data_IF_857079081166
#
_entry.id   IF_857079081166
#
_cell.length_a   1.000
_cell.length_b   1.000
_cell.length_c   1.000
_cell.angle_alpha   90.00
_cell.angle_beta   90.00
_cell.angle_gamma   90.00
#
_symmetry.space_group_name_H-M   'P 1'
#
loop_
_entity.id
_entity.type
_entity.pdbx_description
1 polymer ?
#
# COMPACT_ATOMS: atom_id res chain seq x y z
N UNK A 1 -42.32 -42.16 48.58
CA UNK A 1 -40.72 -43.07 49.04
C UNK A 1 -39.90 -41.98 49.56
N UNK A 2 -39.73 -42.35 51.65
CA UNK A 2 -38.87 -41.47 51.90
C UNK A 2 -37.37 -42.15 51.52
N UNK A 3 -36.16 -41.49 51.39
CA UNK A 3 -36.07 -41.02 53.01
C UNK A 3 -35.06 -39.96 53.52
N UNK A 4 -35.11 -39.83 55.07
CA UNK A 4 -34.01 -39.43 55.65
C UNK A 4 -33.59 -37.92 55.46
N UNK A 5 -33.94 -37.04 56.43
CA UNK A 5 -33.65 -36.49 57.70
C UNK A 5 -32.41 -36.94 58.32
N UNK A 6 -31.16 -36.56 58.89
CA UNK A 6 -31.38 -35.19 59.89
C UNK A 6 -30.42 -34.18 60.27
N UNK A 7 -30.41 -32.96 61.02
CA UNK A 7 -29.78 -32.78 62.19
C UNK A 7 -28.34 -32.51 61.70
N UNK A 8 -27.76 -31.08 62.28
CA UNK A 8 -26.93 -30.63 63.14
C UNK A 8 -26.71 -29.29 63.77
N UNK A 9 -27.54 -29.03 64.94
CA UNK A 9 -27.37 -27.45 65.36
C UNK A 9 -26.12 -27.03 66.26
N UNK A 10 -25.58 -26.20 66.83
CA UNK A 10 -25.66 -24.75 67.10
C UNK A 10 -23.78 -23.96 67.72
N UNK A 11 -24.04 -22.52 67.78
CA UNK A 11 -22.94 -22.44 68.21
C UNK A 11 -21.86 -21.73 67.46
N UNK A 12 -21.81 -20.39 67.67
CA UNK A 12 -20.92 -19.59 67.92
C UNK A 12 -21.39 -17.93 67.45
N UNK A 13 -21.79 -17.28 68.73
CA UNK A 13 -21.93 -16.00 69.10
C UNK A 13 -20.54 -15.17 68.82
N UNK A 14 -20.38 -14.09 69.06
CA UNK A 14 -21.03 -12.92 68.55
C UNK A 14 -20.25 -11.93 68.01
N UNK A 15 -20.88 -10.57 67.15
CA UNK A 15 -20.10 -9.35 67.52
C UNK A 15 -18.65 -9.06 67.05
N UNK A 16 -18.07 -8.71 65.43
CA UNK A 16 -17.36 -7.88 65.68
C UNK A 16 -17.09 -6.60 64.76
N UNK A 17 -17.07 -5.36 64.71
CA UNK A 17 -16.58 -4.51 64.07
C UNK A 17 -15.19 -4.86 63.49
N UNK A 18 -15.14 -5.17 61.62
CA UNK A 18 -13.90 -4.58 61.43
C UNK A 18 -13.81 -3.78 60.19
N UNK A 19 -13.47 -2.57 60.56
CA UNK A 19 -12.16 -2.39 60.87
C UNK A 19 -11.52 -2.53 59.45
N UNK A 20 -11.15 -1.50 59.10
CA UNK A 20 -10.04 -1.61 57.47
C UNK A 20 -9.01 -2.55 57.42
N UNK A 21 -8.77 -3.11 56.76
CA UNK A 21 -7.34 -3.52 56.12
C UNK A 21 -7.00 -2.55 55.06
N UNK A 22 -6.30 -1.72 55.31
CA UNK A 22 -5.16 -1.48 54.08
C UNK A 22 -4.79 -2.30 53.06
N UNK A 23 -5.27 -2.43 51.97
CA UNK A 23 -4.71 -3.47 50.93
C UNK A 23 -3.24 -2.48 50.55
N UNK A 24 -2.28 -3.40 50.72
CA UNK A 24 -1.09 -3.30 50.10
C UNK A 24 -1.07 -2.86 48.45
N UNK A 25 -0.21 -1.46 47.90
CA UNK A 25 0.06 -2.02 46.79
C UNK A 25 0.80 -2.55 46.26
N UNK A 26 -0.01 -3.90 45.24
CA UNK A 26 0.79 -4.81 44.64
C UNK A 26 0.40 -4.42 43.07
N UNK A 27 1.11 -3.32 42.11
CA UNK A 27 0.60 -3.16 40.94
C UNK A 27 1.06 -4.52 40.34
N UNK A 28 -0.23 -4.93 39.81
CA UNK A 28 -0.57 -5.80 38.52
C UNK A 28 0.56 -5.12 37.64
N UNK A 29 1.74 -6.05 37.35
CA UNK A 29 2.38 -5.78 36.09
C UNK A 29 1.83 -6.34 34.99
N UNK A 30 0.79 -5.56 34.22
CA UNK A 30 0.18 -5.32 32.69
C UNK A 30 1.72 -5.47 32.43
N UNK A 31 1.93 -6.73 31.61
CA UNK A 31 3.49 -6.79 31.06
C UNK A 31 3.05 -6.58 29.60
N UNK A 32 2.63 -4.95 29.27
CA UNK A 32 2.41 -4.63 28.12
C UNK A 32 3.84 -4.62 27.19
N UNK A 33 4.34 -5.37 26.66
CA UNK A 33 5.06 -5.64 25.30
C UNK A 33 4.88 -4.89 24.49
N UNK A 34 5.45 -3.68 23.98
CA UNK A 34 5.38 -2.91 22.84
C UNK A 34 6.69 -3.62 22.33
N UNK A 35 6.33 -4.31 21.84
CA UNK A 35 7.49 -5.22 20.73
C UNK A 35 6.51 -4.95 19.45
N UNK A 36 7.12 -3.84 18.78
CA UNK A 36 7.59 -3.34 17.10
C UNK A 36 6.28 -3.74 16.63
N UNK A 37 5.51 -2.48 15.86
CA UNK A 37 5.36 -2.20 14.82
C UNK A 37 5.84 -0.56 14.64
N UNK A 38 7.38 -0.31 14.21
CA UNK A 38 7.04 1.46 13.23
C UNK A 38 7.28 0.80 12.02
N UNK A 39 5.84 0.21 11.66
CA UNK A 39 5.78 0.67 10.34
C UNK A 39 5.10 1.80 10.01
N UNK A 40 5.95 3.01 10.78
CA UNK A 40 6.04 4.34 9.81
C UNK A 40 5.68 4.24 8.71
N UNK A 41 4.67 3.82 7.98
CA UNK A 41 3.76 4.19 6.96
C UNK A 41 4.65 5.72 7.03
N UNK A 42 5.06 5.22 6.40
CA UNK A 42 5.90 7.11 5.00
C UNK A 42 4.59 7.35 3.98
N UNK A 43 3.73 8.01 5.20
CA UNK A 43 2.31 8.21 4.75
C UNK A 43 2.06 8.68 3.57
N UNK A 44 1.67 7.77 2.52
CA UNK A 44 1.11 8.05 1.10
C UNK A 44 0.27 8.67 1.33
N UNK A 45 -0.45 10.01 2.02
CA UNK A 45 -1.67 10.44 2.70
C UNK A 45 -2.19 10.85 1.50
N UNK A 46 -3.29 9.98 1.37
CA UNK A 46 -4.38 9.82 0.36
C UNK A 46 -5.35 11.09 0.13
N UNK A 47 -5.15 11.82 -0.19
CA UNK A 47 -5.46 13.03 -0.91
C UNK A 47 -7.40 12.86 -1.36
N UNK A 48 -8.23 13.32 -0.91
CA UNK A 48 -10.07 13.39 -1.49
C UNK A 48 -9.73 14.20 -1.87
N UNK A 49 -10.26 14.31 -3.08
CA UNK A 49 -10.30 15.04 -4.53
C UNK A 49 -11.81 14.98 -5.58
N UNK A 50 -11.46 15.28 -6.16
CA UNK A 50 -12.15 15.41 -7.27
C UNK A 50 -11.79 14.52 -8.68
N UNK A 51 -12.55 13.89 -9.75
CA UNK A 51 -11.87 13.55 -11.34
C UNK A 51 -12.64 14.21 -12.06
N UNK A 52 -12.29 14.29 -12.81
CA UNK A 52 -12.89 14.76 -14.50
C UNK A 52 -12.41 13.77 -15.11
N UNK A 53 -12.76 13.80 -16.61
CA UNK A 53 -12.30 13.53 -17.78
C UNK A 53 -12.01 13.75 -18.83
N UNK A 54 -10.95 13.45 -19.81
CA UNK A 54 -10.68 14.03 -21.04
C UNK A 54 -10.11 12.98 -22.17
N UNK A 55 -10.12 13.38 -23.38
CA UNK A 55 -9.89 12.60 -24.94
C UNK A 55 -7.74 12.75 -24.76
N UNK A 56 -7.47 13.68 -24.18
CA UNK A 56 -6.29 13.68 -24.42
C UNK A 56 -6.31 15.70 -24.89
N UNK A 57 -5.18 15.39 -25.41
CA UNK A 57 -4.63 16.94 -26.13
C UNK A 57 -2.66 16.11 -26.60
N UNK A 58 -2.68 17.01 -27.77
CA UNK A 58 -1.54 16.74 -28.75
C UNK A 58 -0.24 17.08 -27.63
N UNK A 59 -0.57 18.17 -27.09
CA UNK A 59 0.92 18.41 -26.24
C UNK A 59 0.82 18.12 -24.66
N UNK A 60 1.53 17.78 -23.90
CA UNK A 60 1.72 17.93 -22.73
C UNK A 60 2.62 18.82 -22.32
N UNK A 61 2.76 19.16 -20.72
CA UNK A 61 3.87 19.82 -19.95
C UNK A 61 5.46 18.67 -19.60
N UNK A 62 4.37 17.61 -19.05
CA UNK A 62 5.63 16.28 -19.01
C UNK A 62 6.61 15.75 -20.00
N UNK A 63 6.08 16.14 -21.80
CA UNK A 63 6.71 15.86 -22.76
C UNK A 63 6.46 13.84 -22.40
N UNK A 64 5.51 13.23 -22.14
CA UNK A 64 4.50 11.98 -22.36
C UNK A 64 3.28 12.06 -22.71
N UNK A 65 3.32 11.00 -23.54
CA UNK A 65 1.85 11.14 -24.16
C UNK A 65 0.64 10.70 -23.35
N UNK A 66 -0.65 10.78 -23.88
CA UNK A 66 -2.06 10.72 -22.84
C UNK A 66 -2.02 9.32 -23.64
N UNK A 67 -1.51 8.47 -24.54
CA UNK A 67 -1.56 7.23 -25.16
C UNK A 67 -0.70 5.73 -23.80
N UNK A 68 0.29 6.99 -23.00
CA UNK A 68 1.28 5.84 -22.47
C UNK A 68 0.09 5.45 -21.51
N UNK A 69 1.09 4.25 -21.18
CA UNK A 69 0.66 3.07 -20.05
C UNK A 69 -1.03 2.69 -20.45
N UNK A 70 -1.46 2.27 -21.50
CA UNK A 70 -2.48 2.07 -22.32
C UNK A 70 -3.34 2.80 -21.70
N UNK A 71 -3.80 4.76 -22.08
CA UNK A 71 -4.16 5.58 -21.88
C UNK A 71 -4.34 5.65 -20.56
N UNK A 72 -4.24 4.62 -19.31
CA UNK A 72 -3.96 4.82 -18.05
C UNK A 72 -3.25 6.40 -17.46
N UNK A 73 -3.66 7.38 -17.97
CA UNK A 73 -2.91 8.41 -17.82
C UNK A 73 -3.69 9.58 -17.47
N UNK A 74 -3.49 10.54 -16.69
CA UNK A 74 -4.05 11.69 -16.18
C UNK A 74 -3.42 12.85 -16.28
N UNK A 75 -4.18 14.24 -16.09
CA UNK A 75 -3.22 15.28 -15.65
C UNK A 75 -3.71 16.02 -14.09
N UNK A 76 -2.74 16.62 -14.02
CA UNK A 76 -2.94 17.65 -12.24
C UNK A 76 -2.95 18.82 -12.51
N UNK A 77 -2.92 19.48 -11.17
CA UNK A 77 -3.01 21.07 -11.30
C UNK A 77 -1.84 21.40 -10.84
N UNK A 78 -1.06 22.14 -12.01
CA UNK A 78 0.97 22.73 -10.84
C UNK A 78 0.82 23.25 -10.10
N UNK A 79 -0.23 23.31 -9.46
CA UNK A 79 0.32 22.97 -7.95
C UNK A 79 -0.48 22.28 -6.96
N UNK A 80 -0.41 21.07 -7.47
CA UNK A 80 -0.81 20.02 -6.99
C UNK A 80 0.36 19.00 -6.06
N UNK A 81 0.12 18.09 -5.45
CA UNK A 81 2.00 18.01 -4.74
C UNK A 81 2.03 16.89 -5.77
N UNK A 82 1.64 16.48 -6.68
CA UNK A 82 1.86 15.64 -8.09
C UNK A 82 2.74 15.74 -9.17
N UNK A 83 3.85 15.38 -9.51
CA UNK A 83 5.17 15.37 -10.59
C UNK A 83 4.57 14.90 -11.75
N UNK A 84 5.09 15.23 -12.69
CA UNK A 84 5.23 14.42 -14.05
C UNK A 84 6.19 13.15 -14.07
N UNK A 85 5.67 11.72 -14.75
CA UNK A 85 5.61 10.50 -14.82
C UNK A 85 5.49 9.74 -13.37
N UNK A 86 4.93 10.81 -12.38
CA UNK A 86 4.32 9.97 -10.91
C UNK A 86 3.70 9.10 -11.29
N UNK A 87 3.37 8.19 -10.69
CA UNK A 87 1.69 7.02 -10.76
C UNK A 87 1.45 7.34 -9.58
N UNK A 88 -0.18 7.32 -9.52
CA UNK A 88 -1.29 7.60 -8.93
C UNK A 88 -2.05 6.33 -8.31
N UNK A 89 -2.63 5.76 -7.33
CA UNK A 89 -3.84 5.24 -7.61
C UNK A 89 -5.08 5.47 -6.96
N UNK A 90 -5.92 5.63 -7.93
CA UNK A 90 -6.77 6.56 -7.82
C UNK A 90 -8.43 5.58 -7.51
N UNK A 91 -9.29 6.01 -6.55
CA UNK A 91 -10.10 5.07 -5.56
C UNK A 91 -11.15 5.96 -6.05
N UNK A 92 -12.57 5.12 -6.38
CA UNK A 92 -13.87 5.29 -6.73
C UNK A 92 -14.57 5.25 -5.44
N UNK A 93 -14.89 6.80 -5.18
CA UNK A 93 -15.50 6.80 -3.83
C UNK A 93 -17.17 6.72 -3.92
N UNK A 94 -17.36 6.92 -5.57
CA UNK A 94 -19.10 7.36 -5.72
C UNK A 94 -19.57 5.95 -5.89
N UNK A 95 -18.64 5.06 -6.41
CA UNK A 95 -19.41 3.87 -6.92
C UNK A 95 -19.52 2.71 -5.65
N UNK A 96 -20.47 1.76 -5.58
CA UNK A 96 -20.27 0.86 -5.12
C UNK A 96 -19.26 0.32 -4.77
N UNK A 97 -18.54 -0.35 -5.78
CA UNK A 97 -17.79 -1.61 -5.94
C UNK A 97 -16.58 -0.75 -5.28
N UNK A 98 -16.26 0.64 -5.23
CA UNK A 98 -14.46 1.45 -4.68
C UNK A 98 -13.86 1.01 -5.38
N UNK A 99 -13.60 1.29 -6.83
CA UNK A 99 -12.89 0.43 -7.97
C UNK A 99 -12.00 1.66 -7.92
N UNK A 100 -10.78 0.80 -7.87
CA UNK A 100 -9.40 1.34 -7.80
C UNK A 100 -8.73 0.96 -9.10
N UNK A 101 -7.68 2.29 -9.74
CA UNK A 101 -6.50 2.01 -10.72
C UNK A 101 -5.60 2.63 -10.66
N UNK A 102 -4.08 2.46 -11.49
CA UNK A 102 -3.13 3.32 -11.34
C UNK A 102 -2.82 4.11 -12.84
N UNK A 103 -2.82 5.12 -11.85
CA UNK A 103 -2.41 6.33 -13.68
C UNK A 103 -1.54 6.69 -13.67
N UNK A 104 -1.18 7.09 -14.67
CA UNK A 104 0.54 7.83 -14.98
C UNK A 104 0.19 9.07 -14.89
N UNK A 105 0.96 10.14 -14.25
CA UNK A 105 0.19 11.79 -14.38
C UNK A 105 1.71 11.88 -15.54
N UNK A 106 0.79 12.99 -16.40
CA UNK A 106 1.27 13.07 -18.08
C UNK A 106 0.87 14.32 -18.07
N UNK A 107 0.63 15.36 -17.99
CA UNK A 107 0.31 16.54 -17.91
C UNK A 107 -0.07 17.78 -16.64
N UNK A 108 0.40 19.22 -16.28
CA UNK A 108 -0.15 19.98 -15.94
C UNK A 108 -0.70 20.54 -16.17
N UNK A 109 -2.14 20.92 -15.58
CA UNK A 109 -2.67 22.46 -16.06
C UNK A 109 -2.63 23.48 -15.22
N UNK A 110 -2.43 24.62 -15.46
CA UNK A 110 -2.90 25.66 -14.78
C UNK A 110 -4.01 26.37 -14.58
N UNK A 111 -3.80 26.77 -12.88
CA UNK A 111 -5.30 26.84 -12.16
C UNK A 111 -6.26 25.95 -12.41
N UNK A 112 -6.08 24.57 -12.24
CA UNK A 112 -6.72 23.17 -11.88
C UNK A 112 -6.48 23.43 -10.41
N UNK A 113 -7.60 23.13 -9.36
CA UNK A 113 -7.64 22.82 -8.13
C UNK A 113 -6.14 22.01 -7.72
N UNK A 114 -5.84 21.80 -6.86
CA UNK A 114 -4.56 21.32 -6.16
C UNK A 114 -5.23 19.65 -5.94
N UNK A 115 -6.00 19.47 -5.70
CA UNK A 115 -7.17 18.14 -5.52
C UNK A 115 -8.16 17.46 -6.42
N UNK A 116 -7.58 17.93 -7.99
CA UNK A 116 -8.14 17.59 -8.82
C UNK A 116 -7.36 17.27 -9.35
N UNK A 117 -7.85 16.38 -10.55
CA UNK A 117 -7.19 14.54 -11.77
C UNK A 117 -8.11 15.07 -12.70
N UNK A 118 -7.50 14.64 -13.62
CA UNK A 118 -8.58 14.83 -14.80
C UNK A 118 -8.02 13.48 -15.95
N UNK A 119 -8.69 12.60 -15.43
CA UNK A 119 -8.51 11.30 -16.40
C UNK A 119 -8.39 11.31 -17.53
N UNK A 120 -7.57 10.32 -18.04
CA UNK A 120 -8.30 10.13 -19.62
C UNK A 120 -9.78 9.37 -19.66
N UNK A 121 -10.02 9.55 -20.63
CA UNK A 121 -11.57 9.07 -20.50
C UNK A 121 -11.83 7.44 -20.57
N UNK A 122 -10.50 6.29 -21.08
CA UNK A 122 -10.66 4.95 -20.62
C UNK A 122 -9.75 4.23 -19.62
N UNK A 123 -9.26 5.73 -18.69
CA UNK A 123 -8.99 5.33 -17.33
C UNK A 123 -10.18 5.85 -16.53
N UNK A 124 -11.29 7.13 -16.86
CA UNK A 124 -12.30 6.94 -16.07
C UNK A 124 -13.26 5.96 -16.05
N UNK A 125 -13.53 5.28 -17.74
CA UNK A 125 -14.31 4.74 -17.28
C UNK A 125 -13.30 3.66 -17.01
N UNK A 126 -12.11 2.65 -16.94
CA UNK A 126 -11.84 1.98 -15.91
C UNK A 126 -12.13 2.09 -14.34
N UNK A 127 -12.01 3.06 -13.99
CA UNK A 127 -12.94 3.45 -12.62
C UNK A 127 -13.85 2.64 -12.41
N UNK A 128 -14.71 2.38 -13.72
CA UNK A 128 -16.12 1.67 -13.04
C UNK A 128 -16.83 2.94 -12.91
N UNK A 129 -16.62 4.30 -13.61
CA UNK A 129 -17.46 5.44 -13.71
C UNK A 129 -18.17 5.84 -15.25
N UNK A 130 -19.08 6.31 -15.21
CA UNK A 130 -20.34 6.71 -16.44
C UNK A 130 -19.30 8.00 -16.79
N UNK A 131 -18.79 8.91 -18.27
CA UNK A 131 -18.41 9.47 -18.97
C UNK A 131 -19.87 10.72 -18.49
N UNK A 132 -20.93 10.70 -18.51
CA UNK A 132 -22.03 10.91 -18.75
C UNK A 132 -21.98 11.87 -17.82
N UNK A 133 -21.90 11.23 -16.01
CA UNK A 133 -21.34 12.03 -14.69
C UNK A 133 -20.73 13.01 -14.32
N UNK A 134 -19.36 13.00 -15.38
CA UNK A 134 -18.55 13.97 -15.62
C UNK A 134 -17.71 14.31 -14.72
N UNK A 135 -17.86 14.03 -13.10
CA UNK A 135 -17.02 13.96 -12.08
C UNK A 135 -17.64 13.57 -11.21
N UNK A 136 -16.69 12.98 -10.76
CA UNK A 136 -16.89 12.00 -9.44
C UNK A 136 -15.67 12.14 -8.38
N UNK A 137 -16.41 12.04 -7.17
CA UNK A 137 -15.13 11.71 -5.98
C UNK A 137 -14.05 10.80 -5.86
N UNK A 138 -13.02 11.14 -5.15
CA UNK A 138 -11.91 9.98 -5.47
C UNK A 138 -11.07 10.58 -4.59
N UNK A 139 -10.48 9.29 -4.04
CA UNK A 139 -9.14 9.46 -3.29
C UNK A 139 -7.86 9.08 -4.02
N UNK A 140 -6.82 9.85 -4.18
CA UNK A 140 -5.86 9.97 -4.88
C UNK A 140 -4.73 9.65 -3.78
N UNK A 141 -4.10 8.34 -4.09
CA UNK A 141 -2.97 8.21 -3.33
C UNK A 141 -1.52 8.28 -4.48
N UNK A 142 -0.09 8.90 -3.86
CA UNK A 142 1.01 8.63 -4.24
C UNK A 142 0.88 6.85 -4.40
N UNK A 143 1.57 6.16 -5.99
CA UNK A 143 1.30 4.69 -6.03
C UNK A 143 3.08 5.06 -6.62
N UNK A 144 4.25 4.11 -5.80
CA UNK A 144 5.55 3.52 -6.46
C UNK A 144 4.72 3.18 -7.79
N UNK A 145 5.80 3.20 -9.23
CA UNK A 145 5.06 3.59 -10.63
C UNK A 145 4.52 2.02 -10.97
N UNK A 146 3.49 2.24 -11.78
CA UNK A 146 2.87 1.27 -12.39
C UNK A 146 3.41 -0.58 -12.72
N UNK A 147 4.66 -0.16 -13.52
CA UNK A 147 5.70 -0.93 -13.96
C UNK A 147 6.18 -1.32 -12.61
N UNK A 148 6.44 -0.70 -11.57
CA UNK A 148 7.26 -0.83 -10.28
C UNK A 148 6.00 -2.13 -9.68
N UNK A 149 5.17 -2.03 -9.75
CA UNK A 149 4.81 -2.96 -9.00
C UNK A 149 4.46 -4.75 -9.01
N UNK A 150 4.17 -5.26 -10.75
CA UNK A 150 3.80 -6.31 -10.89
C UNK A 150 5.43 -7.16 -10.31
N UNK A 151 6.50 -6.40 -10.89
CA UNK A 151 7.40 -7.35 -10.76
C UNK A 151 8.19 -7.02 -9.72
N UNK A 152 7.94 -5.79 -9.03
CA UNK A 152 8.51 -5.74 -7.65
C UNK A 152 7.85 -6.44 -6.61
N UNK A 153 6.20 -6.95 -6.87
CA UNK A 153 5.77 -8.13 -5.93
C UNK A 153 6.06 -9.53 -6.36
N UNK A 154 6.09 -9.85 -7.70
CA UNK A 154 7.24 -11.00 -8.12
C UNK A 154 8.03 -11.76 -7.51
N UNK A 155 9.01 -10.36 -7.48
CA UNK A 155 10.96 -10.41 -6.77
C UNK A 155 10.51 -10.30 -5.45
N UNK A 156 9.31 -9.48 -4.66
CA UNK A 156 9.14 -9.84 -3.50
C UNK A 156 8.92 -11.22 -3.17
N UNK A 157 8.19 -11.74 -3.53
CA UNK A 157 7.65 -13.18 -3.33
C UNK A 157 8.90 -14.25 -3.07
N UNK A 158 9.73 -14.35 -4.51
CA UNK A 158 10.62 -15.02 -4.43
C UNK A 158 12.13 -14.80 -3.53
N UNK A 159 12.24 -13.86 -3.43
CA UNK A 159 12.99 -13.10 -1.69
C UNK A 159 12.85 -13.48 -0.72
N UNK A 160 11.54 -13.50 -0.28
CA UNK A 160 10.86 -14.21 0.96
C UNK A 160 11.00 -15.68 1.31
N UNK A 161 11.07 -16.12 -0.56
CA UNK A 161 10.54 -17.85 -0.18
C UNK A 161 12.60 -18.20 -0.44
N UNK A 162 13.78 -17.43 -0.87
CA UNK A 162 14.60 -17.62 -1.00
C UNK A 162 15.20 -17.67 0.43
N UNK A 163 14.86 -16.48 1.28
CA UNK A 163 15.29 -15.99 2.61
C UNK A 163 14.14 -16.44 3.87
N UNK A 164 13.86 -17.50 4.00
CA UNK A 164 12.89 -17.86 5.09
C UNK A 164 13.17 -17.39 6.57
N UNK A 165 14.12 -17.31 6.90
CA UNK A 165 14.61 -16.40 8.34
C UNK A 165 15.08 -14.84 7.89
N UNK A 166 14.32 -14.32 6.96
CA UNK A 166 14.46 -12.86 7.04
C UNK A 166 13.13 -11.81 6.43
N UNK A 167 13.00 -10.88 7.75
CA UNK A 167 12.27 -10.42 6.85
C UNK A 167 12.30 -9.00 6.09
N UNK A 168 11.82 -8.84 4.52
CA UNK A 168 11.72 -7.88 3.93
C UNK A 168 11.08 -6.62 4.50
N UNK A 169 12.02 -6.05 4.83
CA UNK A 169 11.84 -4.43 5.27
C UNK A 169 11.45 -3.56 4.99
N UNK A 170 12.05 -3.15 3.50
CA UNK A 170 12.30 -1.89 2.60
C UNK A 170 12.14 -2.62 1.22
N UNK A 171 11.15 -1.95 -0.08
CA UNK A 171 12.22 -2.42 -1.28
C UNK A 171 12.07 -1.31 -1.86
N UNK A 172 13.29 -1.12 -3.34
CA UNK A 172 13.26 0.27 -3.88
C UNK A 172 13.41 -0.40 -5.29
N UNK A 173 12.69 -0.03 -6.37
CA UNK A 173 13.13 0.18 -8.04
C UNK A 173 14.43 0.88 -8.32
N UNK A 174 15.36 0.23 -9.18
CA UNK A 174 16.74 0.65 -9.07
C UNK A 174 16.83 0.96 -10.74
N UNK A 175 16.28 0.19 -11.56
CA UNK A 175 15.77 0.85 -13.00
C UNK A 175 15.71 -0.76 -13.87
N UNK A 176 15.39 0.18 -15.54
CA UNK A 176 15.13 -0.95 -16.33
C UNK A 176 15.98 -0.90 -17.18
N UNK A 177 16.25 -1.74 -17.95
CA UNK A 177 16.91 -1.69 -19.06
C UNK A 177 16.34 -2.35 -20.35
N UNK A 178 16.30 -2.10 -21.36
CA UNK A 178 16.37 -2.87 -22.78
C UNK A 178 17.33 -3.59 -22.73
N UNK A 179 17.51 -4.82 -22.92
CA UNK A 179 18.04 -6.04 -23.50
C UNK A 179 18.29 -5.83 -24.93
N UNK A 180 17.03 -6.29 -25.39
CA UNK A 180 16.76 -6.48 -26.38
C UNK A 180 15.20 -6.79 -26.95
N UNK A 181 14.87 -6.35 -27.88
CA UNK A 181 13.14 -6.30 -28.26
C UNK A 181 12.48 -7.31 -27.49
N UNK A 182 12.76 -8.44 -27.16
CA UNK A 182 12.39 -9.01 -26.65
C UNK A 182 12.53 -9.39 -25.43
N UNK A 183 13.74 -8.62 -24.82
CA UNK A 183 13.83 -8.42 -23.22
C UNK A 183 14.52 -7.10 -22.62
N UNK A 184 13.65 -7.49 -21.35
CA UNK A 184 14.04 -6.00 -20.53
C UNK A 184 13.95 -6.91 -19.18
N UNK A 185 15.35 -5.70 -18.73
CA UNK A 185 15.75 -6.05 -17.20
C UNK A 185 15.10 -5.31 -16.60
N UNK A 186 14.63 -5.63 -15.50
CA UNK A 186 14.37 -4.72 -13.90
C UNK A 186 14.50 -5.19 -13.20
N UNK A 187 15.40 -3.87 -12.43
CA UNK A 187 15.78 -4.23 -10.57
C UNK A 187 15.23 -3.56 -9.83
N UNK A 188 15.50 -4.34 -8.69
CA UNK A 188 15.18 -3.93 -7.51
C UNK A 188 16.46 -4.15 -6.46
N UNK A 189 16.24 -3.36 -5.44
CA UNK A 189 16.94 -3.91 -3.87
C UNK A 189 15.83 -4.20 -2.88
N UNK A 190 16.38 -5.02 -2.11
CA UNK A 190 15.58 -5.28 -1.12
C UNK A 190 16.30 -5.11 0.18
N UNK A 191 15.90 -4.88 1.62
CA UNK A 191 16.32 -4.82 2.54
C UNK A 191 15.68 -5.80 3.39
N UNK A 192 16.39 -6.45 3.83
CA UNK A 192 16.01 -8.05 4.65
C UNK A 192 16.83 -8.22 6.45
N UNK A 193 16.02 -7.95 7.17
CA UNK A 193 16.19 -7.80 8.43
C UNK A 193 16.26 -9.32 9.17
N UNK A 194 16.62 -10.28 10.00
CA UNK A 194 16.82 -10.93 10.82
C UNK A 194 17.11 -10.36 12.32
N UNK A 195 16.80 -11.18 13.05
CA UNK A 195 17.51 -11.07 14.55
C UNK A 195 18.96 -10.30 14.53
N UNK A 196 19.83 -11.29 13.80
CA UNK A 196 21.34 -11.26 14.04
C UNK A 196 21.52 -9.90 13.10
N UNK A 197 21.20 -9.70 11.84
CA UNK A 197 21.79 -8.98 11.13
C UNK A 197 20.35 -8.01 9.84
N UNK A 198 20.62 -7.52 9.51
CA UNK A 198 20.68 -6.59 7.93
C UNK A 198 21.88 -6.64 6.84
N UNK A 199 20.87 -7.28 5.32
CA UNK A 199 21.81 -7.29 4.30
C UNK A 199 20.34 -6.70 3.33
N UNK A 200 21.03 -6.75 2.30
CA UNK A 200 20.40 -5.89 0.85
C UNK A 200 20.88 -6.94 0.16
N UNK A 201 20.23 -7.24 -0.99
CA UNK A 201 19.70 -8.06 -1.71
C UNK A 201 19.06 -6.93 -3.14
N UNK A 202 19.73 -7.31 -3.90
CA UNK A 202 19.32 -6.80 -5.37
C UNK A 202 18.37 -8.47 -6.53
N UNK A 203 16.88 -8.00 -6.32
CA UNK A 203 16.73 -8.61 -7.59
C UNK A 203 16.75 -8.35 -8.74
N UNK A 204 16.98 -9.19 -9.79
CA UNK A 204 16.43 -8.80 -11.12
C UNK A 204 15.69 -9.79 -12.05
N UNK A 205 14.90 -9.00 -12.42
CA UNK A 205 13.75 -9.80 -13.26
C UNK A 205 13.99 -9.70 -14.61
N UNK A 206 13.90 -10.95 -15.58
CA UNK A 206 14.25 -9.94 -17.12
C UNK A 206 12.74 -10.67 -17.69
N UNK A 207 12.01 -9.98 -18.37
CA UNK A 207 10.73 -10.41 -19.10
C UNK A 207 10.61 -10.31 -20.74
N UNK A 208 9.59 -11.13 -21.54
CA UNK A 208 9.53 -10.32 -22.76
C UNK A 208 7.93 -9.51 -22.46
N UNK A 209 8.88 -8.34 -22.63
CA UNK A 209 8.22 -6.99 -23.48
C UNK A 209 6.89 -7.03 -24.26
N UNK A 210 6.73 -8.06 -25.09
CA UNK A 210 5.84 -7.70 -25.65
C UNK A 210 4.58 -8.72 -25.47
N UNK A 211 5.09 -10.02 -24.54
CA UNK A 211 4.04 -10.72 -24.18
C UNK A 211 4.02 -10.63 -22.31
N UNK A 212 4.64 -9.70 -21.45
CA UNK A 212 4.77 -9.66 -20.18
C UNK A 212 4.94 -11.26 -19.57
N UNK A 213 5.77 -11.95 -20.35
CA UNK A 213 5.91 -13.38 -19.56
C UNK A 213 7.57 -13.23 -19.00
N UNK A 214 7.92 -13.39 -17.96
CA UNK A 214 9.09 -13.77 -17.30
C UNK A 214 10.05 -14.83 -18.24
N UNK A 215 10.91 -14.40 -18.58
CA UNK A 215 12.13 -15.28 -18.71
C UNK A 215 12.98 -15.96 -18.22
N UNK A 216 13.83 -15.05 -17.01
CA UNK A 216 14.14 -15.49 -15.87
C UNK A 216 14.29 -14.30 -14.77
N UNK A 217 15.13 -14.96 -14.09
CA UNK A 217 15.27 -13.89 -12.43
C UNK A 217 16.55 -14.39 -11.83
N UNK A 218 16.88 -13.31 -11.15
CA UNK A 218 18.12 -13.65 -10.16
C UNK A 218 17.94 -13.24 -9.01
N UNK A 219 18.87 -12.95 -7.96
CA UNK A 219 19.08 -12.46 -6.62
C UNK A 219 20.56 -12.44 -6.21
N UNK A 220 21.09 -10.89 -5.96
CA UNK A 220 22.19 -10.82 -5.28
C UNK A 220 22.42 -10.44 -4.00
N UNK A 221 22.91 -10.96 -3.57
CA UNK A 221 23.38 -10.33 -2.43
C UNK A 221 24.21 -8.96 -2.12
N UNK A 222 24.29 -7.75 -2.16
CA UNK A 222 25.44 -7.07 -1.93
C UNK A 222 25.77 -6.71 -0.67
N UNK A 223 27.10 -6.88 -0.58
CA UNK A 223 28.12 -6.53 0.60
C UNK A 223 28.43 -4.93 0.63
#
# INVERSE_FOLDING_TARGET
MFPRHPYYDPRFSPSAYYSWPSYQNHPYETRWNPSLSPYIDLRQQSTKGQASWTNGGAVTQCNIPWSDNEYMTASVGTNSPYTCGQTLKIRNLSAPSQKEILVKVVDQVKGYPANKINLHRKAFEALGSNPNVGVINVEITPSPAVEQEEWGRYLLTITQAAYPGYRVTDYRYIGKSTESSNRTKQSYEFMLQSPQETMKVQGNVFYDPNTNRVISFDLNELQ
#
